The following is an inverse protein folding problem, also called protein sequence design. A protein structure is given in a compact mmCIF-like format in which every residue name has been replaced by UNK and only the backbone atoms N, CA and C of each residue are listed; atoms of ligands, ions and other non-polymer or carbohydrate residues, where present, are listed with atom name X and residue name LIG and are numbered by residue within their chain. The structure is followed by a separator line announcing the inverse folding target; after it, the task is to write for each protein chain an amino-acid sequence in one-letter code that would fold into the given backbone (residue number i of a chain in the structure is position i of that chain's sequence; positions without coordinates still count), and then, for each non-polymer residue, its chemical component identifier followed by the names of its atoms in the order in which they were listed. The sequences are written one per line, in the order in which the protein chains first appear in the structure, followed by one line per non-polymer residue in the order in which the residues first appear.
data_IF_374845607032
#
_entry.id   IF_374845607032
#
_cell.length_a   1.000
_cell.length_b   1.000
_cell.length_c   1.000
_cell.angle_alpha   90.00
_cell.angle_beta   90.00
_cell.angle_gamma   90.00
#
_symmetry.space_group_name_H-M   'P 1'
#
loop_
_entity.id
_entity.type
_entity.pdbx_description
1 polymer ?
#
# COMPACT_ATOMS: atom_id res chain seq x y z
N UNK A 1 -7.05 29.79 43.29
CA UNK A 1 -6.57 30.24 41.88
C UNK A 1 -6.25 28.86 41.23
N UNK A 2 -7.47 27.99 40.55
CA UNK A 2 -7.19 26.69 40.31
C UNK A 2 -5.91 26.59 39.05
N UNK A 3 -4.98 26.09 39.58
CA UNK A 3 -3.87 25.54 38.17
C UNK A 3 -4.24 24.16 37.62
N UNK A 4 -4.85 24.46 36.76
CA UNK A 4 -4.85 23.15 36.17
C UNK A 4 -4.15 22.97 35.26
N UNK A 5 -2.78 21.80 35.74
CA UNK A 5 -2.01 21.57 35.07
C UNK A 5 -2.44 20.04 34.62
N UNK A 6 -2.84 20.48 33.11
CA UNK A 6 -2.94 19.18 32.82
C UNK A 6 -2.01 18.86 30.99
N UNK A 7 -0.52 18.73 31.93
CA UNK A 7 0.47 18.54 30.58
C UNK A 7 0.30 17.15 30.20
N UNK A 8 -1.26 17.28 29.24
CA UNK A 8 -0.42 16.13 28.06
C UNK A 8 0.45 15.79 27.40
N UNK A 9 1.51 15.06 27.84
CA UNK A 9 2.52 14.83 27.17
C UNK A 9 2.45 13.83 25.78
N UNK A 10 2.19 14.69 24.85
CA UNK A 10 2.12 14.51 23.55
C UNK A 10 3.43 14.42 23.41
N UNK A 11 4.66 13.13 22.88
CA UNK A 11 5.85 13.72 22.07
C UNK A 11 5.80 14.57 20.52
N UNK A 12 6.35 15.43 20.88
CA UNK A 12 5.93 15.77 19.22
C UNK A 12 6.81 15.43 18.21
N UNK A 13 7.79 14.53 18.68
CA UNK A 13 8.96 13.60 17.51
C UNK A 13 9.02 12.23 18.39
N UNK A 14 8.08 10.98 17.26
CA UNK A 14 8.73 9.66 17.22
C UNK A 14 10.22 9.29 16.82
N UNK A 15 11.01 8.77 17.70
CA UNK A 15 12.44 8.52 17.72
C UNK A 15 11.79 6.98 16.93
N UNK A 16 12.06 6.65 15.94
CA UNK A 16 12.54 5.63 14.68
C UNK A 16 13.28 4.69 14.68
N UNK A 17 13.73 4.20 15.91
CA UNK A 17 14.51 3.46 16.54
C UNK A 17 14.94 1.96 15.60
N UNK A 18 15.80 2.27 14.63
CA UNK A 18 16.46 1.06 13.37
C UNK A 18 17.30 0.18 14.53
N UNK A 19 17.62 -0.66 13.97
CA UNK A 19 17.98 -1.89 14.26
C UNK A 19 19.42 -1.06 15.40
N UNK A 20 19.88 -0.11 16.51
CA UNK A 20 21.00 -0.34 17.02
C UNK A 20 21.95 -1.04 16.85
N UNK A 21 23.27 -0.48 16.65
CA UNK A 21 24.53 -1.24 16.59
C UNK A 21 24.79 -1.43 15.16
N UNK A 22 23.92 -1.16 14.27
CA UNK A 22 24.04 -1.62 12.78
C UNK A 22 23.50 -0.31 11.93
N UNK A 23 24.90 0.90 12.08
CA UNK A 23 24.94 2.16 11.63
C UNK A 23 26.00 2.04 10.30
N UNK A 24 26.70 0.94 10.20
CA UNK A 24 27.31 0.49 9.14
C UNK A 24 26.69 -0.24 7.77
N UNK A 25 25.69 -0.87 8.40
CA UNK A 25 25.23 -1.61 7.25
C UNK A 25 23.50 -1.31 6.99
N UNK A 26 23.25 -0.02 7.21
CA UNK A 26 22.17 0.43 7.01
C UNK A 26 22.42 1.42 5.93
N UNK A 27 23.24 1.19 4.60
CA UNK A 27 23.56 1.80 3.88
C UNK A 27 23.37 0.49 2.61
N UNK A 28 23.48 -1.22 3.28
CA UNK A 28 23.95 -2.14 2.81
C UNK A 28 22.28 -2.95 2.58
N UNK A 29 21.59 -2.52 3.62
CA UNK A 29 20.19 -2.75 3.87
C UNK A 29 18.86 -2.04 3.13
N UNK A 30 19.34 -0.76 3.33
CA UNK A 30 18.73 0.29 2.23
C UNK A 30 18.92 -0.34 0.96
N UNK A 31 19.98 -0.39 -0.04
CA UNK A 31 20.09 -0.92 -1.30
C UNK A 31 18.57 -1.88 -1.65
N UNK A 32 18.74 -3.57 -0.75
CA UNK A 32 17.52 -4.28 -1.61
C UNK A 32 16.15 -3.83 -1.15
N UNK A 33 15.72 -2.90 -0.42
CA UNK A 33 14.40 -1.95 -0.03
C UNK A 33 14.43 -0.67 -1.23
N UNK A 34 15.63 0.05 -1.65
CA UNK A 34 15.26 0.50 -3.13
C UNK A 34 14.99 -0.62 -4.14
N UNK A 35 15.64 -1.41 -4.14
CA UNK A 35 15.01 -2.46 -5.29
C UNK A 35 14.17 -2.95 -5.25
N UNK A 36 13.60 -3.33 -4.13
CA UNK A 36 12.31 -3.83 -3.95
C UNK A 36 11.27 -2.93 -4.61
N UNK A 37 11.42 -1.56 -3.86
CA UNK A 37 10.49 -0.62 -4.71
C UNK A 37 10.36 -0.03 -5.67
N UNK A 38 11.70 -0.22 -6.12
CA UNK A 38 11.75 0.08 -7.96
C UNK A 38 10.88 -1.06 -8.41
N UNK A 39 11.03 -2.17 -7.99
CA UNK A 39 10.48 -3.06 -9.15
C UNK A 39 9.38 -3.25 -8.88
N UNK A 40 8.46 -2.93 -7.14
CA UNK A 40 7.36 -2.94 -7.19
C UNK A 40 6.53 -1.91 -7.69
N UNK A 41 7.47 -0.74 -8.10
CA UNK A 41 6.61 0.81 -8.69
C UNK A 41 6.50 0.04 -10.22
N UNK A 42 7.62 -0.42 -10.80
CA UNK A 42 7.64 -0.65 -12.18
C UNK A 42 6.52 -1.52 -12.30
N UNK A 43 6.34 -2.83 -11.90
CA UNK A 43 5.31 -3.79 -11.57
C UNK A 43 4.26 -3.70 -11.63
N UNK A 44 3.42 -2.80 -11.14
CA UNK A 44 2.09 -1.84 -10.51
C UNK A 44 1.89 -1.42 -11.91
N UNK A 45 3.13 -0.21 -12.36
CA UNK A 45 2.76 0.16 -13.44
C UNK A 45 2.67 0.23 -14.79
N UNK A 46 3.41 -1.14 -15.08
CA UNK A 46 3.56 -1.95 -16.12
C UNK A 46 2.11 -2.50 -16.41
N UNK A 47 1.27 -2.98 -15.24
CA UNK A 47 0.13 -3.45 -15.07
C UNK A 47 -0.84 -2.36 -15.58
N UNK A 48 -0.66 -1.24 -14.92
CA UNK A 48 -1.86 -0.07 -15.02
C UNK A 48 -1.41 0.24 -16.96
N UNK A 49 -0.30 0.09 -17.45
CA UNK A 49 -0.04 1.07 -19.07
C UNK A 49 -0.48 -0.91 -19.59
N UNK A 50 -0.73 -2.01 -19.36
CA UNK A 50 -0.84 -3.05 -20.12
C UNK A 50 -3.03 -2.72 -19.82
N UNK A 51 -3.47 -2.18 -19.29
CA UNK A 51 -4.63 -2.53 -18.97
C UNK A 51 -5.38 -0.52 -19.68
N UNK A 52 -4.50 0.36 -19.22
CA UNK A 52 -4.76 1.31 -20.37
C UNK A 52 -4.96 0.96 -21.72
N UNK A 53 -3.91 0.71 -22.36
CA UNK A 53 -3.45 -0.02 -23.77
C UNK A 53 -4.15 -0.52 -24.54
N UNK A 54 -5.53 -1.74 -23.40
CA UNK A 54 -6.50 -2.26 -23.87
C UNK A 54 -7.47 -1.93 -23.55
N UNK A 55 -8.16 -1.08 -24.53
CA UNK A 55 -9.56 -0.63 -24.06
C UNK A 55 -10.35 -1.84 -24.37
N UNK A 56 -10.24 -2.68 -25.00
CA UNK A 56 -10.87 -3.97 -25.31
C UNK A 56 -11.01 -4.94 -24.28
N UNK A 57 -10.06 -5.06 -23.39
CA UNK A 57 -10.43 -6.55 -22.07
C UNK A 57 -11.35 -5.91 -21.18
N UNK A 58 -12.65 -5.63 -21.54
CA UNK A 58 -13.47 -5.03 -20.40
C UNK A 58 -14.24 -6.29 -19.61
N UNK A 59 -13.07 -6.85 -18.65
CA UNK A 59 -13.64 -7.86 -17.80
C UNK A 59 -13.72 -7.42 -16.26
N UNK A 60 -14.15 -7.78 -15.35
CA UNK A 60 -14.08 -7.33 -14.48
C UNK A 60 -13.21 -7.75 -13.33
N UNK A 61 -12.54 -8.43 -13.36
CA UNK A 61 -11.31 -8.75 -13.52
C UNK A 61 -10.08 -7.95 -13.46
N UNK A 62 -10.22 -7.26 -14.88
CA UNK A 62 -9.02 -6.12 -14.96
C UNK A 62 -9.33 -4.52 -14.35
N UNK A 63 -10.53 -3.80 -13.72
CA UNK A 63 -10.58 -3.34 -12.79
C UNK A 63 -10.37 -3.73 -11.46
N UNK A 64 -10.28 -5.01 -10.81
CA UNK A 64 -9.44 -5.12 -10.01
C UNK A 64 -8.32 -5.39 -10.04
N UNK A 65 -7.71 -5.42 -10.85
CA UNK A 65 -6.28 -5.61 -10.89
C UNK A 65 -5.87 -3.81 -10.91
N UNK A 66 -6.74 -3.11 -11.51
CA UNK A 66 -6.32 -1.73 -11.83
C UNK A 66 -6.32 -1.27 -10.52
N UNK A 67 -7.58 -1.13 -9.44
CA UNK A 67 -7.55 -0.61 -7.71
C UNK A 67 -6.92 -1.28 -7.37
N UNK A 68 -5.99 -2.76 -7.70
CA UNK A 68 -5.29 -3.52 -6.56
C UNK A 68 -3.61 -3.15 -6.95
N UNK A 69 -3.28 -2.71 -8.25
CA UNK A 69 -2.04 -1.96 -8.88
C UNK A 69 -1.98 -0.37 -7.91
N UNK A 70 -3.21 -0.25 -8.29
CA UNK A 70 -3.00 1.52 -7.62
C UNK A 70 -3.11 1.54 -6.26
N UNK A 71 -3.44 0.51 -5.27
CA UNK A 71 -3.46 0.14 -4.11
C UNK A 71 -2.06 0.00 -3.65
N UNK A 72 -1.08 -1.07 -4.19
CA UNK A 72 -0.13 -1.68 -3.98
C UNK A 72 0.90 -0.26 -4.18
N UNK A 73 1.11 0.80 -5.02
CA UNK A 73 1.53 1.64 -5.27
C UNK A 73 1.39 2.91 -4.75
N UNK A 74 0.20 3.10 -3.87
CA UNK A 74 -0.06 4.44 -2.55
C UNK A 74 0.70 3.71 -1.12
N UNK A 75 0.71 2.22 -1.35
CA UNK A 75 1.00 1.39 -0.37
C UNK A 75 2.52 1.63 -0.32
N UNK A 76 2.99 1.15 -1.55
CA UNK A 76 4.64 1.32 -1.56
C UNK A 76 5.21 2.88 -1.49
N UNK A 77 4.88 3.75 -1.73
CA UNK A 77 5.20 5.01 -1.46
C UNK A 77 4.73 5.68 -0.51
N UNK A 78 3.87 5.16 0.10
CA UNK A 78 3.68 5.40 1.66
C UNK A 78 4.57 4.83 3.00
N UNK A 79 5.30 3.75 2.84
CA UNK A 79 5.98 3.04 3.46
C UNK A 79 7.31 3.03 3.46
N UNK A 80 7.55 2.81 2.08
CA UNK A 80 9.28 2.87 1.59
C UNK A 80 9.80 4.07 1.56
N UNK A 81 9.61 5.46 1.01
CA UNK A 81 10.05 6.25 1.20
C UNK A 81 10.69 6.90 2.68
N UNK A 82 9.42 6.82 3.41
CA UNK A 82 10.28 6.89 4.73
C UNK A 82 10.98 5.69 5.55
N UNK A 83 10.71 4.49 5.19
CA UNK A 83 11.92 3.73 5.60
C UNK A 83 13.24 4.27 5.29
N UNK A 84 13.77 4.63 3.53
CA UNK A 84 14.62 5.10 3.07
C UNK A 84 15.26 6.04 3.76
N UNK A 85 14.53 7.27 3.61
CA UNK A 85 14.85 8.46 4.19
C UNK A 85 15.21 8.38 5.76
N UNK A 86 15.09 7.29 6.48
CA UNK A 86 15.67 7.08 7.73
C UNK A 86 16.96 6.42 7.74
N UNK A 87 17.13 5.54 7.11
CA UNK A 87 18.46 4.97 6.21
C UNK A 87 19.28 6.03 5.67
N UNK A 88 18.70 6.67 4.72
CA UNK A 88 20.01 7.28 3.76
C UNK A 88 20.22 9.14 4.45
N UNK A 89 18.95 9.48 5.40
CA UNK A 89 19.51 11.17 6.01
C UNK A 89 19.84 10.95 7.35
N UNK A 90 19.47 9.99 7.82
CA UNK A 90 19.33 9.49 9.22
C UNK A 90 18.40 10.20 10.17
N UNK A 91 16.90 10.50 9.16
CA UNK A 91 16.06 11.29 9.70
C UNK A 91 15.01 10.60 10.47
N UNK A 92 15.51 9.84 11.17
CA UNK A 92 14.66 9.15 12.57
C UNK A 92 13.63 9.92 13.35
N UNK A 93 13.99 11.31 13.33
CA UNK A 93 12.60 11.85 13.53
C UNK A 93 11.47 12.03 12.97
N UNK A 94 10.37 11.76 13.28
CA UNK A 94 9.46 11.67 12.49
C UNK A 94 8.27 12.20 13.27
N UNK A 95 7.96 13.34 13.47
CA UNK A 95 6.62 14.29 13.32
C UNK A 95 5.32 13.55 13.95
N UNK A 96 4.55 13.23 15.16
CA UNK A 96 3.48 12.42 15.69
C UNK A 96 3.01 12.34 14.79
N UNK A 97 2.04 13.50 14.43
CA UNK A 97 0.95 13.75 13.30
C UNK A 97 1.32 13.25 11.83
N UNK A 98 2.56 13.12 11.46
CA UNK A 98 3.13 12.32 10.21
C UNK A 98 2.92 10.61 10.35
N UNK A 99 3.40 10.54 11.63
CA UNK A 99 3.54 9.06 12.35
C UNK A 99 2.08 8.25 12.50
N UNK A 100 1.12 9.31 13.13
CA UNK A 100 -0.23 8.35 12.93
C UNK A 100 -1.45 8.61 10.89
N UNK A 101 -0.76 9.76 10.63
CA UNK A 101 -0.68 10.06 9.40
C UNK A 101 -0.67 8.35 8.02
N UNK A 102 0.84 7.99 8.42
CA UNK A 102 1.59 7.19 7.50
C UNK A 102 0.83 5.95 8.11
N UNK A 103 0.17 5.62 9.68
CA UNK A 103 0.19 4.30 10.61
C UNK A 103 -1.50 4.24 9.87
N UNK A 104 -2.23 5.65 9.34
CA UNK A 104 -3.51 5.72 9.55
C UNK A 104 -3.74 4.98 7.74
N UNK A 105 -3.21 5.75 7.13
CA UNK A 105 -2.55 5.40 5.77
C UNK A 105 -3.02 3.85 4.97
N UNK A 106 -1.76 3.49 5.52
CA UNK A 106 -0.98 1.97 5.70
C UNK A 106 -2.09 1.09 6.05
N UNK A 107 -2.68 1.14 7.36
CA UNK A 107 -4.26 0.20 7.62
C UNK A 107 -5.61 0.62 6.99
N UNK A 108 -5.56 1.54 6.07
CA UNK A 108 -6.60 2.06 5.29
C UNK A 108 -6.59 1.34 4.05
N UNK A 109 -5.36 1.40 3.51
CA UNK A 109 -4.86 0.80 1.84
C UNK A 109 -4.53 -1.12 2.22
N UNK A 110 -3.87 -1.19 3.41
CA UNK A 110 -4.31 -2.66 3.46
C UNK A 110 -5.92 -2.91 3.71
N UNK A 111 -6.47 -2.60 4.16
CA UNK A 111 -8.10 -3.26 4.48
C UNK A 111 -8.40 -3.00 3.13
N UNK A 112 -8.12 -1.70 1.98
CA UNK A 112 -8.89 -2.33 0.32
C UNK A 112 -8.16 -2.94 0.02
N UNK A 113 -6.46 -3.46 0.23
CA UNK A 113 -6.29 -4.23 -0.82
C UNK A 113 -6.96 -6.01 -0.18
N UNK A 114 -6.98 -5.98 1.05
CA UNK A 114 -7.76 -6.61 1.32
C UNK A 114 -9.22 -7.17 1.06
N UNK A 115 -10.15 -6.00 1.06
CA UNK A 115 -11.32 -5.86 0.27
C UNK A 115 -11.48 -6.62 -0.93
N UNK A 116 -10.57 -5.52 -1.47
CA UNK A 116 -10.15 -6.16 -3.22
C UNK A 116 -10.10 -7.67 -3.63
N UNK A 117 -9.02 -8.39 -3.01
CA UNK A 117 -8.45 -9.80 -3.08
C UNK A 117 -10.17 -10.27 -2.56
N UNK A 118 -10.55 -10.15 -1.68
CA UNK A 118 -12.07 -10.41 -1.01
C UNK A 118 -13.12 -10.59 -2.40
N UNK A 119 -13.08 -9.63 -3.39
CA UNK A 119 -14.23 -9.46 -3.84
C UNK A 119 -13.64 -10.01 -5.04
N UNK A 120 -12.24 -9.87 -5.30
CA UNK A 120 -11.72 -11.13 -6.72
C UNK A 120 -11.69 -12.25 -6.41
N UNK A 121 -11.89 -13.09 -5.34
CA UNK A 121 -11.78 -14.17 -4.54
C UNK A 121 -13.39 -14.74 -4.90
N UNK A 122 -14.79 -13.43 -4.28
CA UNK A 122 -16.17 -13.45 -4.45
C UNK A 122 -16.25 -13.87 -6.32
N UNK A 123 -16.02 -13.00 -6.85
CA UNK A 123 -16.49 -12.72 -8.32
C UNK A 123 -15.37 -13.99 -8.76
N UNK A 124 -14.99 -14.93 -8.73
CA UNK A 124 -14.34 -16.38 -9.13
C UNK A 124 -15.18 -17.31 -8.68
N UNK A 125 -16.17 -16.93 -7.27
CA UNK A 125 -16.86 -18.00 -6.64
C UNK A 125 -18.14 -18.49 -7.45
N UNK A 126 -18.84 -17.03 -8.04
CA UNK A 126 -20.08 -16.47 -8.37
C UNK A 126 -19.37 -17.37 -9.71
N UNK A 127 -19.14 -17.05 -10.79
CA UNK A 127 -18.44 -17.54 -11.74
C UNK A 127 -18.35 -19.11 -11.70
N UNK A 128 -17.43 -19.76 -10.71
CA UNK A 128 -18.05 -20.94 -10.54
C UNK A 128 -18.93 -21.71 -10.40
N UNK A 129 -19.59 -21.02 -9.06
CA UNK A 129 -21.06 -21.63 -8.88
C UNK A 129 -22.17 -21.48 -9.30
N UNK A 130 -22.01 -20.42 -10.30
CA UNK A 130 -23.48 -20.07 -10.94
C UNK A 130 -22.94 -19.68 -12.86
N UNK A 131 -22.69 -20.65 -13.54
CA UNK A 131 -21.83 -20.12 -14.55
C UNK A 131 -23.56 -19.87 -15.63
N UNK A 132 -24.51 -20.09 -15.33
CA UNK A 132 -25.34 -20.16 -16.17
C UNK A 132 -26.79 -19.50 -16.07
N UNK A 133 -26.55 -17.46 -15.77
CA UNK A 133 -27.29 -16.85 -16.02
C UNK A 133 -26.93 -16.27 -17.70
N UNK A 134 -25.82 -16.34 -18.26
CA UNK A 134 -25.65 -15.49 -19.27
C UNK A 134 -26.30 -16.40 -20.57
N UNK A 135 -26.05 -17.38 -20.16
CA UNK A 135 -26.43 -18.35 -21.63
C UNK A 135 -28.12 -18.85 -21.87
N UNK A 136 -28.51 -18.21 -20.97
CA UNK A 136 -30.51 -18.25 -21.13
C UNK A 136 -30.74 -16.84 -21.56
N UNK A 137 -30.40 -15.99 -22.14
CA UNK A 137 -30.72 -14.95 -22.74
C UNK A 137 -30.08 -14.47 -24.18
N UNK A 138 -29.23 -15.29 -24.61
CA UNK A 138 -28.84 -15.78 -25.90
C UNK A 138 -29.00 -16.98 -26.89
N UNK A 139 -30.63 -16.91 -26.68
CA UNK A 139 -31.18 -17.54 -27.55
C UNK A 139 -32.48 -16.83 -28.19
N UNK A 140 -32.46 -16.37 -29.53
CA UNK A 140 -33.38 -15.72 -30.10
C UNK A 140 -34.09 -17.06 -30.62
#
# INVERSE_FOLDING_TARGET
MLHINTSTFHPDTFFLTGIPGLEDAHVWISLPFCFIYLMALLGNATILLIIWSDCTLRDHMFYFLAILSAIDLALSTSAVPRMLGIFWFNAHEIGFGACVAQMFLIHTFTGMESAVLLAMAFDRHVAICAPLHYTTILIP
#
